data_IF_445101968486
#
_entry.id   IF_445101968486
#
_cell.length_a   1.000
_cell.length_b   1.000
_cell.length_c   1.000
_cell.angle_alpha   90.00
_cell.angle_beta   90.00
_cell.angle_gamma   90.00
#
_symmetry.space_group_name_H-M   'P 1'
#
loop_
_entity.id
_entity.type
_entity.pdbx_description
1 polymer ?
#
# COMPACT_ATOMS: atom_id res chain seq x y z
N UNK A 1 3.54 -10.91 7.46
CA UNK A 1 1.44 -10.76 6.92
C UNK A 1 1.98 -9.74 8.64
N UNK A 2 2.09 -9.92 9.41
CA UNK A 2 2.50 -9.23 11.05
C UNK A 2 2.67 -7.73 10.34
N UNK A 3 4.06 -7.43 9.09
CA UNK A 3 4.31 -5.90 9.34
C UNK A 3 3.58 -4.86 8.04
N UNK A 4 2.42 -5.84 7.47
CA UNK A 4 1.36 -4.77 6.69
C UNK A 4 0.37 -4.03 7.93
N UNK A 5 -0.37 -5.36 8.80
CA UNK A 5 -1.17 -4.81 10.19
C UNK A 5 -0.37 -3.36 11.10
N UNK A 6 0.78 -3.85 11.58
CA UNK A 6 1.51 -2.85 12.46
C UNK A 6 1.89 -1.87 12.29
N UNK A 7 1.88 -1.52 10.50
CA UNK A 7 2.31 -0.52 9.64
C UNK A 7 1.00 0.13 9.36
N UNK A 8 0.02 -0.63 9.18
CA UNK A 8 -1.57 0.53 9.34
C UNK A 8 -1.67 0.70 10.40
N UNK A 9 -1.71 0.05 11.92
CA UNK A 9 -1.88 0.23 12.88
C UNK A 9 -1.18 1.77 13.27
N UNK A 10 -0.23 2.02 12.98
CA UNK A 10 1.08 2.98 13.35
C UNK A 10 0.75 4.02 12.45
N UNK A 11 0.32 4.18 10.70
CA UNK A 11 -0.27 5.57 10.36
C UNK A 11 -1.92 5.51 10.54
N UNK A 12 -2.46 4.42 11.01
CA UNK A 12 -3.93 5.29 11.94
C UNK A 12 -3.65 5.98 13.12
N UNK A 13 -2.21 5.84 13.83
CA UNK A 13 -2.54 6.17 15.27
C UNK A 13 -1.65 7.46 14.94
N UNK A 14 -1.13 7.75 13.98
CA UNK A 14 -0.64 9.16 13.54
C UNK A 14 -0.94 10.24 13.16
N UNK A 15 -2.47 10.03 12.83
CA UNK A 15 -3.31 11.08 12.67
C UNK A 15 -4.22 11.28 11.03
N UNK A 16 -3.73 9.78 10.54
CA UNK A 16 -4.35 9.46 9.36
C UNK A 16 -5.88 9.83 8.91
N UNK A 17 -6.27 9.36 10.44
CA UNK A 17 -7.62 9.61 10.56
C UNK A 17 -8.66 11.44 10.42
N UNK A 18 -7.32 12.26 11.24
CA UNK A 18 -7.64 13.25 11.15
C UNK A 18 -7.28 13.92 9.55
N UNK A 19 -6.33 13.31 8.88
CA UNK A 19 -6.00 13.83 7.83
C UNK A 19 -7.34 13.65 6.73
N UNK A 20 -7.91 12.65 6.77
CA UNK A 20 -8.23 12.42 5.68
C UNK A 20 -9.55 13.32 6.08
N UNK A 21 -10.37 13.37 7.46
CA UNK A 21 -11.50 14.27 7.76
C UNK A 21 -11.21 15.86 7.21
N UNK A 22 -10.10 16.25 7.52
CA UNK A 22 -9.84 17.63 7.28
C UNK A 22 -9.86 17.87 5.44
N UNK A 23 -9.51 16.72 4.97
CA UNK A 23 -9.64 16.89 3.11
C UNK A 23 -10.87 16.59 3.29
N UNK A 24 -11.74 15.91 4.26
CA UNK A 24 -13.69 16.43 3.70
C UNK A 24 -14.38 17.55 3.41
N UNK A 25 -13.78 17.80 4.80
CA UNK A 25 -14.39 19.16 5.36
C UNK A 25 -13.98 20.32 4.28
N UNK A 26 -12.48 19.85 3.80
CA UNK A 26 -12.08 20.87 2.59
C UNK A 26 -13.12 20.94 1.04
N UNK A 27 -14.28 19.78 0.96
CA UNK A 27 -14.74 19.81 0.33
C UNK A 27 -14.60 18.67 -0.72
N UNK A 28 -13.16 17.73 -0.53
CA UNK A 28 -13.11 16.60 -1.40
C UNK A 28 -14.33 15.03 -1.38
N UNK A 29 -14.66 15.23 -2.64
CA UNK A 29 -15.57 14.54 -2.95
C UNK A 29 -15.24 12.44 -1.86
N UNK A 30 -16.16 11.62 -1.78
CA UNK A 30 -16.24 10.64 -1.66
C UNK A 30 -15.01 9.79 -3.02
N UNK A 31 -15.75 10.03 -3.89
CA UNK A 31 -14.85 9.23 -5.12
C UNK A 31 -13.84 10.10 -5.75
N UNK A 32 -13.35 11.07 -5.06
CA UNK A 32 -11.52 11.56 -4.84
C UNK A 32 -10.90 10.54 -3.84
N UNK A 33 -11.45 10.40 -2.65
CA UNK A 33 -11.09 9.95 -1.40
C UNK A 33 -10.62 8.03 -2.17
N UNK A 34 -11.74 7.90 -3.09
CA UNK A 34 -11.57 5.76 -3.25
C UNK A 34 -10.57 6.22 -4.35
N UNK A 35 -10.21 7.63 -4.84
CA UNK A 35 -9.33 7.55 -6.28
C UNK A 35 -8.03 7.73 -5.52
N UNK A 36 -7.75 8.24 -4.70
CA UNK A 36 -6.26 8.56 -3.77
C UNK A 36 -6.01 7.56 -2.98
N UNK A 37 -6.90 6.37 -3.01
CA UNK A 37 -6.24 5.22 -2.63
C UNK A 37 -7.02 4.20 -1.24
N UNK A 38 -6.31 3.18 -1.20
CA UNK A 38 -7.32 2.26 0.16
C UNK A 38 -7.62 2.81 1.32
N UNK A 39 -6.65 3.51 1.94
CA UNK A 39 -6.50 3.99 3.14
C UNK A 39 -7.66 5.12 3.35
N UNK A 40 -7.61 6.32 1.81
CA UNK A 40 -8.58 7.56 2.01
C UNK A 40 -10.02 6.80 2.32
N UNK A 41 -10.05 5.64 1.20
CA UNK A 41 -11.17 5.15 0.87
C UNK A 41 -12.32 4.70 2.46
N UNK A 42 -11.39 3.54 2.52
CA UNK A 42 -11.84 3.37 4.01
C UNK A 42 -11.89 3.97 5.29
N UNK A 43 -11.30 4.85 5.63
CA UNK A 43 -11.37 6.17 6.55
C UNK A 43 -12.31 6.87 6.27
N UNK A 44 -13.00 7.16 4.70
CA UNK A 44 -13.74 8.19 4.36
C UNK A 44 -15.27 7.20 4.57
N UNK A 45 -15.71 6.17 4.26
CA UNK A 45 -16.32 5.30 4.36
C UNK A 45 -16.75 5.12 6.23
N UNK A 46 -15.64 5.04 7.10
CA UNK A 46 -15.60 4.92 8.80
C UNK A 46 -16.27 6.80 8.94
N UNK A 47 -15.87 7.45 8.54
CA UNK A 47 -16.05 9.10 8.73
C UNK A 47 -17.88 8.93 8.24
N UNK A 48 -17.99 8.71 7.65
CA UNK A 48 -19.31 8.72 6.89
C UNK A 48 -20.80 7.92 7.62
N UNK A 49 -19.99 7.22 8.77
CA UNK A 49 -20.46 6.25 9.18
C UNK A 49 -21.15 4.53 8.88
N UNK A 50 -20.44 4.16 8.14
CA UNK A 50 -20.69 3.28 6.74
C UNK A 50 -20.21 2.19 7.28
N UNK A 51 -19.08 2.07 8.78
CA UNK A 51 -18.38 1.47 8.75
C UNK A 51 -17.80 1.56 10.67
N UNK A 52 -17.78 0.64 11.34
CA UNK A 52 -17.15 0.91 12.54
C UNK A 52 -15.37 1.07 12.43
N UNK A 53 -14.68 1.46 13.42
CA UNK A 53 -13.43 1.33 13.22
C UNK A 53 -12.60 0.22 13.42
N UNK A 54 -13.31 -0.79 13.63
CA UNK A 54 -12.67 -2.29 13.83
C UNK A 54 -12.87 -2.77 12.39
N UNK A 55 -14.41 -2.67 11.71
CA UNK A 55 -14.01 -3.19 10.51
C UNK A 55 -13.78 -2.24 9.87
N UNK A 56 -13.13 -1.22 9.79
CA UNK A 56 -12.53 -0.11 8.65
C UNK A 56 -11.37 -0.90 8.59
N UNK A 57 -10.61 -0.96 10.18
CA UNK A 57 -9.02 -1.99 9.95
C UNK A 57 -8.98 -3.32 9.38
N UNK A 58 -10.06 -4.23 9.74
CA UNK A 58 -10.29 -5.49 9.58
C UNK A 58 -10.01 -5.41 8.35
N UNK A 59 -11.16 -4.71 7.37
CA UNK A 59 -11.83 -4.27 6.22
C UNK A 59 -10.27 -4.29 5.00
N UNK A 60 -9.70 -2.86 5.60
CA UNK A 60 -8.39 -2.53 5.09
C UNK A 60 -7.40 -2.83 5.00
N UNK A 61 -7.10 -3.79 6.22
CA UNK A 61 -5.83 -4.89 6.48
C UNK A 61 -6.46 -6.13 5.18
N UNK A 62 -7.48 -6.27 4.97
CA UNK A 62 -7.76 -7.23 3.66
C UNK A 62 -7.59 -6.73 2.55
N UNK A 63 -8.08 -5.61 1.86
CA UNK A 63 -8.10 -4.80 0.81
C UNK A 63 -6.11 -4.85 0.60
N UNK A 64 -5.30 -4.52 1.22
CA UNK A 64 -4.50 -4.58 1.11
C UNK A 64 -3.71 -5.46 0.86
N UNK A 65 -3.47 -6.38 1.54
CA UNK A 65 -3.07 -8.15 1.09
C UNK A 65 -3.84 -8.63 -0.05
N UNK A 66 -5.18 -8.24 -0.43
CA UNK A 66 -5.48 -8.46 -1.97
C UNK A 66 -4.50 -7.72 -2.66
N UNK A 67 -4.64 -6.71 -3.03
CA UNK A 67 -3.62 -5.39 -3.64
C UNK A 67 -2.14 -6.14 -3.85
N UNK A 68 -1.46 -6.10 -2.71
CA UNK A 68 -0.08 -6.56 -2.54
C UNK A 68 0.17 -8.21 -3.50
N UNK A 69 -1.29 -8.97 -3.27
CA UNK A 69 -1.01 -10.05 -4.29
C UNK A 69 -1.26 -10.01 -5.75
N UNK A 70 -2.14 -8.84 -5.93
CA UNK A 70 -2.70 -8.30 -7.16
C UNK A 70 -0.99 -8.23 -7.60
N UNK A 71 -0.27 -7.51 -7.28
CA UNK A 71 0.95 -6.15 -7.62
C UNK A 71 1.77 -8.10 -7.93
N UNK A 72 1.92 -8.44 -7.27
CA UNK A 72 3.01 -9.80 -7.42
C UNK A 72 2.30 -10.54 -8.20
N UNK A 73 0.84 -10.55 -8.68
CA UNK A 73 0.67 -11.24 -10.41
C UNK A 73 1.13 -10.26 -11.19
N UNK A 74 0.70 -9.25 -11.00
CA UNK A 74 1.17 -8.06 -12.32
C UNK A 74 2.74 -8.14 -12.62
N UNK A 75 3.56 -7.83 -11.63
CA UNK A 75 4.82 -8.34 -12.22
C UNK A 75 5.54 -9.97 -12.87
N UNK A 76 4.88 -10.90 -12.14
CA UNK A 76 4.85 -11.93 -12.59
C UNK A 76 4.11 -12.21 -13.97
N UNK A 77 3.52 -11.53 -14.37
CA UNK A 77 2.95 -11.47 -15.50
C UNK A 77 3.41 -10.69 -16.79
N UNK A 78 4.41 -10.03 -16.40
CA UNK A 78 5.44 -8.86 -17.11
C UNK A 78 6.67 -9.55 -17.13
N UNK A 79 7.18 -10.32 -16.51
CA UNK A 79 8.15 -11.61 -16.51
C UNK A 79 7.66 -12.48 -17.73
N UNK A 80 6.61 -13.35 -18.22
CA UNK A 80 6.16 -13.65 -18.92
C UNK A 80 5.86 -12.79 -20.20
N UNK A 81 5.64 -11.93 -19.88
CA UNK A 81 5.75 -10.97 -21.61
C UNK A 81 7.05 -10.69 -21.85
N UNK A 82 8.17 -11.01 -21.50
CA UNK A 82 9.56 -10.88 -21.87
C UNK A 82 10.30 -9.82 -21.43
N UNK A 83 9.41 -9.16 -20.06
CA UNK A 83 10.17 -7.99 -18.72
C UNK A 83 11.22 -8.51 -18.41
N UNK A 84 12.43 -8.50 -18.66
CA UNK A 84 13.34 -8.37 -16.76
C UNK A 84 13.77 -7.87 -15.96
N UNK A 85 13.14 -8.26 -15.36
CA UNK A 85 12.87 -8.33 -13.27
C UNK A 85 13.80 -8.59 -12.94
N UNK A 86 14.40 -7.66 -12.25
CA UNK A 86 15.40 -8.34 -10.90
C UNK A 86 15.03 -8.10 -9.28
N UNK A 87 14.19 -9.34 -8.82
CA UNK A 87 14.43 -9.41 -7.32
C UNK A 87 14.86 -8.96 -6.05
N UNK A 88 14.50 -8.43 -5.52
CA UNK A 88 15.33 -7.79 -4.61
C UNK A 88 14.91 -8.16 -2.89
N UNK A 89 15.34 -9.00 -2.35
CA UNK A 89 14.75 -9.47 -1.12
C UNK A 89 14.38 -8.22 -0.15
N UNK A 90 13.44 -7.54 0.36
CA UNK A 90 13.04 -7.04 1.12
C UNK A 90 13.84 -7.11 2.41
N UNK A 91 14.05 -8.07 2.83
CA UNK A 91 14.57 -8.39 4.18
C UNK A 91 16.26 -8.44 3.98
N UNK A 92 17.04 -8.56 3.31
CA UNK A 92 18.17 -7.53 3.06
C UNK A 92 18.55 -5.88 3.86
N UNK A 93 19.82 -6.06 4.32
CA UNK A 93 20.54 -5.15 4.49
C UNK A 93 20.79 -3.86 3.26
N UNK A 94 20.88 -2.80 3.82
CA UNK A 94 20.74 -1.56 2.74
C UNK A 94 21.48 -1.63 1.88
N UNK A 95 22.97 -1.93 2.69
CA UNK A 95 24.35 -2.41 1.77
C UNK A 95 24.31 -3.73 0.99
N UNK A 96 23.82 -4.96 0.90
CA UNK A 96 23.60 -5.59 -0.02
C UNK A 96 22.15 -5.15 -0.86
N UNK A 97 21.52 -4.85 -0.63
CA UNK A 97 20.39 -4.38 -1.08
C UNK A 97 21.21 -3.27 -2.43
N UNK A 98 21.65 -2.08 -1.98
CA UNK A 98 22.70 -1.30 -3.38
C UNK A 98 23.69 -2.10 -3.94
N UNK A 99 24.55 -3.52 -3.04
CA UNK A 99 25.40 -3.86 -4.20
C UNK A 99 24.37 -4.68 -5.01
N UNK A 100 23.25 -5.21 -4.85
CA UNK A 100 22.40 -6.04 -5.87
C UNK A 100 21.97 -4.80 -7.30
N UNK A 101 21.59 -4.00 -6.53
CA UNK A 101 21.25 -3.03 -7.49
C UNK A 101 22.40 -2.62 -8.57
N UNK A 102 23.97 -2.38 -8.07
CA UNK A 102 24.60 -1.94 -8.70
C UNK A 102 24.88 -2.90 -9.68
N UNK A 103 25.14 -4.59 -9.27
CA UNK A 103 25.17 -5.06 -10.18
C UNK A 103 24.38 -5.53 -10.88
N UNK A 104 23.05 -5.46 -11.13
CA UNK A 104 22.44 -5.73 -12.17
C UNK A 104 22.22 -3.92 -12.92
N UNK A 105 22.61 -2.92 -12.74
CA UNK A 105 23.35 -1.85 -13.52
C UNK A 105 24.09 -2.60 -14.65
N UNK A 106 25.52 -2.75 -14.45
CA UNK A 106 26.93 -3.14 -14.34
C UNK A 106 26.84 -4.22 -15.39
N UNK A 107 25.47 -5.42 -14.90
CA UNK A 107 25.20 -6.45 -16.23
C UNK A 107 24.45 -6.13 -17.50
N UNK A 108 24.05 -5.08 -17.35
CA UNK A 108 22.88 -4.40 -18.33
C UNK A 108 21.70 -5.39 -18.24
N UNK A 109 20.84 -4.44 -18.62
CA UNK A 109 19.58 -5.50 -18.88
C UNK A 109 19.17 -6.14 -19.82
#
# INVERSE_FOLDING_TARGET
MERIHQRLLQRLGNGMVDEVRGLMESGLSFDDMAYYGLEYRYIAEHIMGKLTYDEMVSRLNIAIRQFAKRQMTWFRGMERRGLSITWINGELPLEDKLNKIMEAIQNGF
#
